data_IF_840454538707
#
_entry.id   IF_840454538707
#
_cell.length_a   1.000
_cell.length_b   1.000
_cell.length_c   1.000
_cell.angle_alpha   90.00
_cell.angle_beta   90.00
_cell.angle_gamma   90.00
#
_symmetry.space_group_name_H-M   'P 1'
#
loop_
_entity.id
_entity.type
_entity.pdbx_description
1 polymer ?
#
# COMPACT_ATOMS: atom_id res chain seq x y z
N UNK A 1 18.13 -18.77 45.70
CA UNK A 1 18.43 -17.81 44.41
C UNK A 1 16.83 -17.07 44.68
N UNK A 2 16.82 -15.89 44.64
CA UNK A 2 15.80 -14.78 45.13
C UNK A 2 14.68 -14.92 44.78
N UNK A 3 13.66 -15.53 44.70
CA UNK A 3 12.39 -14.93 43.72
C UNK A 3 11.64 -13.89 43.06
N UNK A 4 12.30 -12.72 43.55
CA UNK A 4 12.31 -11.34 43.05
C UNK A 4 13.16 -11.26 41.53
N UNK A 5 14.41 -11.53 42.22
CA UNK A 5 15.35 -11.69 41.20
C UNK A 5 14.80 -12.52 39.87
N UNK A 6 14.44 -13.44 39.70
CA UNK A 6 14.17 -14.15 38.87
C UNK A 6 13.25 -13.61 38.20
N UNK A 7 11.92 -13.07 38.53
CA UNK A 7 11.09 -12.40 38.28
C UNK A 7 11.28 -11.10 37.14
N UNK A 8 12.30 -10.55 37.87
CA UNK A 8 12.92 -9.33 37.23
C UNK A 8 13.54 -9.58 35.85
N UNK A 9 14.66 -11.05 36.21
CA UNK A 9 15.07 -11.53 34.48
C UNK A 9 14.53 -12.08 33.86
N UNK A 10 12.84 -12.52 34.37
CA UNK A 10 12.21 -13.07 33.61
C UNK A 10 11.13 -11.21 32.73
N UNK A 11 11.09 -10.21 33.22
CA UNK A 11 10.55 -9.05 32.96
C UNK A 11 11.47 -8.40 32.28
N UNK A 12 12.42 -8.71 32.25
CA UNK A 12 13.49 -7.78 31.48
C UNK A 12 13.58 -8.63 30.29
N UNK A 13 14.17 -9.94 29.89
CA UNK A 13 13.84 -10.73 28.83
C UNK A 13 12.82 -10.44 28.20
N UNK A 14 11.69 -10.40 28.43
CA UNK A 14 10.30 -10.45 28.16
C UNK A 14 10.01 -8.86 26.98
N UNK A 15 10.55 -7.80 28.05
CA UNK A 15 10.85 -6.42 27.35
C UNK A 15 11.88 -6.11 26.14
N UNK A 16 13.31 -7.28 26.17
CA UNK A 16 13.95 -7.33 25.07
C UNK A 16 13.44 -7.83 23.62
N UNK A 17 12.14 -8.97 24.38
CA UNK A 17 12.11 -9.79 23.38
C UNK A 17 10.15 -9.11 22.46
N UNK A 18 10.04 -7.77 22.85
CA UNK A 18 8.77 -7.24 22.85
C UNK A 18 9.42 -5.73 22.13
N UNK A 19 10.60 -5.71 22.18
CA UNK A 19 10.73 -5.05 20.58
C UNK A 19 10.13 -5.14 19.54
N UNK A 20 9.02 -5.17 18.98
CA UNK A 20 8.34 -5.29 18.02
C UNK A 20 9.72 -5.51 16.57
N UNK A 21 9.68 -6.28 16.27
CA UNK A 21 10.40 -6.24 15.63
C UNK A 21 9.70 -5.99 14.27
N UNK A 22 9.56 -4.41 14.16
CA UNK A 22 9.60 -3.75 13.01
C UNK A 22 10.32 -4.33 12.45
N UNK A 23 9.88 -5.33 11.33
CA UNK A 23 10.00 -5.62 10.05
C UNK A 23 9.41 -4.81 9.31
N UNK A 24 10.70 -3.62 9.12
CA UNK A 24 10.58 -2.40 8.03
C UNK A 24 10.35 -3.32 6.75
N UNK A 25 9.02 -2.60 5.90
CA UNK A 25 8.74 -3.69 5.15
C UNK A 25 10.04 -3.40 3.91
N UNK A 26 10.62 -4.85 3.70
CA UNK A 26 11.68 -4.55 2.40
C UNK A 26 10.90 -4.25 0.98
N UNK A 27 12.20 -4.02 0.06
CA UNK A 27 11.86 -3.60 -1.50
C UNK A 27 10.99 -4.92 -1.62
N UNK A 28 10.17 -4.69 -2.73
CA UNK A 28 9.22 -5.85 -2.87
C UNK A 28 8.59 -6.32 -2.28
N UNK A 29 8.54 -5.93 -0.73
CA UNK A 29 7.16 -6.16 0.06
C UNK A 29 5.98 -5.75 -0.26
N UNK A 30 4.97 -6.57 -0.12
CA UNK A 30 3.78 -6.50 0.17
C UNK A 30 2.48 -6.54 0.84
N UNK A 31 1.37 -5.06 1.10
CA UNK A 31 0.50 -5.19 2.06
C UNK A 31 -0.86 -4.74 1.71
N UNK A 32 -1.85 -5.22 1.82
CA UNK A 32 -3.14 -4.80 1.74
C UNK A 32 -3.86 -3.48 2.86
N UNK A 33 -4.01 -2.39 2.04
CA UNK A 33 -5.19 -1.57 3.18
C UNK A 33 -6.24 -1.15 2.31
N UNK A 34 -7.57 -1.33 2.73
CA UNK A 34 -8.99 -1.02 2.35
C UNK A 34 -8.69 -1.85 0.96
N UNK A 35 -9.45 -1.10 -0.59
CA UNK A 35 -9.66 -2.14 -1.61
C UNK A 35 -8.71 -2.79 -2.16
N UNK A 36 -6.96 -2.32 -1.73
CA UNK A 36 -5.75 -1.79 -2.49
C UNK A 36 -4.89 -2.69 -1.95
N UNK A 37 -3.84 -3.22 -2.96
CA UNK A 37 -2.93 -4.02 -2.66
C UNK A 37 -2.00 -2.68 -3.07
N UNK A 38 -0.65 -3.16 -2.13
CA UNK A 38 0.81 -2.18 -2.14
C UNK A 38 1.48 -2.53 -2.17
N UNK A 39 3.05 -2.85 -2.84
CA UNK A 39 4.32 -3.01 -3.34
C UNK A 39 5.25 -2.16 -3.03
N UNK A 40 5.75 -2.07 -1.69
CA UNK A 40 7.07 -1.25 -1.96
C UNK A 40 7.98 -1.69 -2.84
N UNK A 41 8.34 -0.11 -3.84
CA UNK A 41 9.22 0.40 -4.68
C UNK A 41 10.59 0.00 -3.50
N UNK A 42 10.84 1.21 -2.91
CA UNK A 42 11.68 1.71 -2.25
C UNK A 42 11.65 2.31 -0.87
N UNK A 43 11.96 0.85 0.11
CA UNK A 43 11.81 1.40 1.69
C UNK A 43 12.53 2.33 1.53
N UNK A 44 14.12 3.06 1.34
CA UNK A 44 14.58 4.00 1.95
C UNK A 44 13.65 5.65 1.31
N UNK A 45 12.81 5.59 0.42
CA UNK A 45 12.22 6.49 -0.30
C UNK A 45 10.73 6.48 0.11
N UNK A 46 10.49 5.48 0.75
CA UNK A 46 8.99 5.22 1.26
C UNK A 46 8.37 5.40 -0.01
N UNK A 47 8.42 4.67 -0.92
CA UNK A 47 7.77 4.92 -2.23
C UNK A 47 6.83 3.26 -2.23
N UNK A 48 5.65 3.04 -3.03
CA UNK A 48 4.63 2.28 -3.06
C UNK A 48 4.37 2.39 -4.53
N UNK A 49 4.30 0.79 -5.31
CA UNK A 49 3.12 0.59 -6.63
C UNK A 49 1.92 0.07 -6.10
N UNK A 50 0.37 0.85 -6.53
CA UNK A 50 -0.77 0.01 -6.32
C UNK A 50 -1.59 -0.72 -7.18
N UNK A 51 -2.09 -1.78 -6.72
CA UNK A 51 -2.95 -2.29 -7.77
C UNK A 51 -4.46 -2.46 -6.61
N UNK A 52 -5.48 -2.91 -7.48
CA UNK A 52 -7.12 -3.54 -6.80
C UNK A 52 -6.57 -4.84 -6.01
N UNK A 53 -7.49 -5.04 -4.56
CA UNK A 53 -7.28 -6.49 -4.74
C UNK A 53 -8.28 -6.88 -5.24
N UNK A 54 -9.69 -7.08 -5.46
CA UNK A 54 -10.75 -7.28 -6.28
C UNK A 54 -10.64 -6.77 -7.49
N UNK A 55 -10.85 -7.57 -9.00
CA UNK A 55 -11.51 -6.62 -9.82
C UNK A 55 -13.01 -6.60 -10.01
N UNK A 56 -13.67 -7.36 -9.16
CA UNK A 56 -15.39 -7.29 -9.43
C UNK A 56 -15.85 -5.52 -8.37
N UNK A 57 -14.88 -4.77 -8.40
CA UNK A 57 -14.98 -3.06 -7.71
C UNK A 57 -16.07 -2.79 -8.54
N UNK A 58 -16.63 -1.58 -8.24
CA UNK A 58 -18.15 -0.93 -8.92
C UNK A 58 -17.43 0.41 -8.86
N UNK A 59 -18.04 1.35 -9.66
CA UNK A 59 -18.33 2.62 -9.40
C UNK A 59 -16.78 3.81 -9.55
N UNK A 60 -17.30 5.15 -8.71
CA UNK A 60 -15.61 5.34 -9.07
C UNK A 60 -14.44 5.42 -7.88
N UNK A 61 -13.56 5.28 -8.26
CA UNK A 61 -12.31 5.05 -7.56
C UNK A 61 -11.74 6.18 -7.13
N UNK A 62 -10.87 6.58 -5.97
CA UNK A 62 -9.87 7.46 -6.03
C UNK A 62 -8.42 6.81 -5.44
N UNK A 63 -7.81 6.65 -5.81
CA UNK A 63 -6.21 6.37 -5.70
C UNK A 63 -5.61 7.44 -4.57
N UNK A 64 -5.13 6.51 -3.63
CA UNK A 64 -5.01 7.41 -2.51
C UNK A 64 -3.09 8.08 -2.91
N UNK A 65 -3.17 8.93 -2.09
CA UNK A 65 -1.44 10.38 -2.67
C UNK A 65 -0.45 8.93 -1.71
N UNK A 66 -1.00 8.61 -0.93
CA UNK A 66 -0.43 7.80 0.42
C UNK A 66 -1.01 6.93 1.26
N UNK A 67 -0.15 5.70 1.42
CA UNK A 67 -0.70 4.73 2.34
C UNK A 67 0.02 4.68 3.62
N UNK A 68 -0.35 4.04 4.86
CA UNK A 68 0.63 4.21 6.23
C UNK A 68 0.31 2.64 6.58
N UNK A 69 1.22 2.28 6.59
CA UNK A 69 1.47 0.57 7.31
C UNK A 69 2.54 0.88 7.85
N UNK A 70 2.11 -0.23 9.19
CA UNK A 70 3.14 -0.18 10.46
C UNK A 70 3.78 0.93 10.90
N UNK A 71 3.26 2.07 11.15
CA UNK A 71 3.61 3.05 12.02
C UNK A 71 4.47 3.88 10.24
N UNK A 72 4.63 3.42 9.42
CA UNK A 72 5.68 3.64 8.22
C UNK A 72 4.64 4.52 7.35
N UNK A 73 4.69 5.91 6.63
CA UNK A 73 3.70 6.25 5.60
C UNK A 73 4.62 6.09 4.51
N UNK A 74 4.11 5.81 3.24
CA UNK A 74 4.47 5.80 1.79
C UNK A 74 3.66 6.73 0.60
N UNK A 75 4.11 7.17 -0.31
CA UNK A 75 3.68 8.06 -0.96
C UNK A 75 3.49 6.84 -2.21
N UNK A 76 2.48 6.94 -3.06
CA UNK A 76 1.93 5.85 -4.26
C UNK A 76 2.17 6.90 -5.21
N UNK A 77 3.35 6.19 -6.01
CA UNK A 77 3.88 6.89 -6.95
C UNK A 77 4.01 5.85 -8.47
N UNK A 78 3.39 4.70 -8.39
CA UNK A 78 3.19 4.15 -9.38
C UNK A 78 1.96 3.18 -9.54
N UNK A 79 1.24 2.72 -10.44
CA UNK A 79 0.34 2.06 -10.85
C UNK A 79 0.72 0.70 -11.33
N UNK A 80 0.69 -0.58 -10.89
CA UNK A 80 1.57 -1.76 -11.26
C UNK A 80 0.82 -1.84 -12.75
N UNK A 81 1.81 -3.16 -12.96
CA UNK A 81 1.58 -3.89 -14.15
C UNK A 81 0.47 -4.65 -13.96
N UNK A 82 -0.80 -5.05 -14.67
CA UNK A 82 -2.07 -4.94 -14.78
C UNK A 82 -3.19 -4.51 -13.53
N UNK A 83 -2.37 -3.87 -13.02
CA UNK A 83 -3.13 -2.97 -11.42
C UNK A 83 -4.63 -3.13 -11.40
N UNK A 84 -4.78 -2.48 -12.22
CA UNK A 84 -7.00 -2.71 -12.35
C UNK A 84 -7.58 -3.76 -13.54
N UNK A 85 -6.56 -4.37 -13.88
CA UNK A 85 -7.05 -5.35 -14.91
C UNK A 85 -8.08 -6.69 -14.98
N UNK A 86 -9.16 -6.09 -15.77
CA UNK A 86 -10.66 -6.65 -15.40
C UNK A 86 -11.65 -6.25 -14.76
N UNK A 87 -10.97 -4.98 -14.25
CA UNK A 87 -12.35 -4.09 -13.53
C UNK A 87 -13.59 -3.72 -14.38
N UNK A 88 -14.63 -4.36 -14.37
CA UNK A 88 -15.64 -4.66 -15.89
C UNK A 88 -16.26 -3.70 -15.28
N UNK A 89 -16.58 -3.07 -13.96
CA UNK A 89 -17.61 -2.31 -13.12
C UNK A 89 -17.49 -1.20 -12.54
N UNK A 90 -15.72 -0.56 -12.80
CA UNK A 90 -15.17 0.56 -12.37
C UNK A 90 -15.65 1.39 -13.82
N UNK A 91 -16.14 2.59 -12.98
CA UNK A 91 -16.88 3.60 -13.96
C UNK A 91 -15.97 4.89 -14.12
N UNK A 92 -15.48 5.42 -13.18
CA UNK A 92 -14.29 6.24 -13.35
C UNK A 92 -13.00 5.70 -12.10
N UNK A 93 -12.12 6.39 -12.99
CA UNK A 93 -10.97 6.49 -11.34
C UNK A 93 -10.28 7.87 -11.86
N UNK A 94 -9.47 8.27 -10.25
CA UNK A 94 -8.88 9.44 -10.01
C UNK A 94 -7.57 8.90 -9.49
N UNK A 95 -6.50 9.39 -10.21
CA UNK A 95 -5.15 9.18 -10.00
C UNK A 95 -4.76 10.69 -9.21
N UNK A 96 -4.04 10.41 -8.55
CA UNK A 96 -3.15 11.44 -7.88
C UNK A 96 -2.00 12.10 -8.43
N UNK A 97 -1.50 13.34 -8.07
CA UNK A 97 -0.64 13.81 -8.95
C UNK A 97 0.95 12.89 -8.37
N UNK A 98 1.01 12.29 -7.43
CA UNK A 98 2.10 11.64 -6.60
C UNK A 98 2.62 9.94 -7.86
N UNK A 99 1.45 9.93 -8.84
CA UNK A 99 1.55 8.73 -9.36
C UNK A 99 2.29 9.41 -11.08
N UNK A 100 3.70 8.81 -11.12
CA UNK A 100 4.02 9.17 -12.05
C UNK A 100 4.49 8.09 -12.92
N UNK A 101 4.51 6.74 -12.52
CA UNK A 101 4.41 5.32 -13.58
C UNK A 101 2.99 4.81 -13.51
N UNK A 102 2.85 4.52 -14.70
CA UNK A 102 1.55 3.27 -14.62
C UNK A 102 2.39 2.05 -15.57
N UNK A 103 1.96 1.04 -14.87
CA UNK A 103 2.32 -0.06 -15.33
C UNK A 103 1.56 -0.65 -16.99
N UNK A 104 2.17 -1.40 -17.47
CA UNK A 104 1.53 -2.27 -18.48
C UNK A 104 0.28 -2.90 -18.77
N UNK A 105 -0.52 -2.74 -19.36
CA UNK A 105 -1.98 -3.31 -19.20
C UNK A 105 -3.09 -2.80 -17.84
N UNK A 106 -2.26 -1.79 -17.03
CA UNK A 106 -2.89 -1.87 -15.83
C UNK A 106 -4.37 -1.60 -16.12
N UNK A 107 -4.93 -0.69 -17.20
CA UNK A 107 -6.29 -0.84 -16.90
C UNK A 107 -7.13 -1.94 -18.23
N UNK A 108 -6.21 -2.87 -18.60
CA UNK A 108 -6.40 -4.23 -19.51
C UNK A 108 -8.34 -4.41 -19.24
N UNK A 109 -9.50 -4.46 -19.92
CA UNK A 109 -9.88 -5.22 -20.16
C UNK A 109 -11.59 -4.54 -18.80
N UNK A 110 -10.78 -3.33 -18.48
CA UNK A 110 -11.96 -2.14 -17.50
C UNK A 110 -12.96 -1.74 -18.52
N UNK A 111 -14.23 -2.46 -18.94
CA UNK A 111 -15.32 -2.38 -20.06
C UNK A 111 -15.76 -1.30 -19.62
N UNK A 112 -16.06 -0.80 -18.27
CA UNK A 112 -16.87 0.11 -17.66
C UNK A 112 -16.28 1.50 -17.67
N UNK A 113 -14.89 1.34 -17.68
CA UNK A 113 -14.40 2.40 -17.47
C UNK A 113 -14.10 3.76 -18.11
N UNK A 114 -14.93 4.82 -17.68
CA UNK A 114 -15.15 5.77 -18.84
C UNK A 114 -14.89 7.32 -18.78
N UNK A 115 -13.77 7.40 -17.44
CA UNK A 115 -12.85 8.74 -17.10
C UNK A 115 -11.93 8.28 -16.10
N UNK A 116 -11.24 8.28 -16.79
CA UNK A 116 -9.73 8.91 -15.95
C UNK A 116 -9.27 10.01 -15.44
N UNK A 117 -9.64 10.65 -14.38
CA UNK A 117 -9.27 12.29 -13.66
C UNK A 117 -7.86 11.98 -13.12
N UNK A 118 -6.77 12.85 -13.45
CA UNK A 118 -5.61 13.43 -12.83
C UNK A 118 -5.66 14.57 -12.14
N UNK A 119 -5.44 14.53 -10.61
CA UNK A 119 -5.61 15.24 -9.54
C UNK A 119 -4.11 16.18 -9.98
N UNK A 120 -4.70 17.31 -9.98
CA UNK A 120 -3.27 18.47 -10.33
C UNK A 120 -3.20 19.26 -9.21
N UNK A 121 -2.43 19.20 -8.37
CA UNK A 121 -1.93 19.82 -7.22
C UNK A 121 -1.74 21.35 -7.81
N UNK A 122 -2.74 22.35 -7.92
CA UNK A 122 -2.30 23.70 -8.53
C UNK A 122 -1.79 24.46 -7.65
N UNK A 123 -0.41 24.38 -8.04
CA UNK A 123 -0.25 25.42 -6.59
C UNK A 123 -0.38 27.13 -7.30
#
# INVERSE_FOLDING_TARGET
>A
MNKHIIRFLLMVTMLLTMLPAMASAADGDTFGEGDFTYKVLSESDATVEVKINDSSISGDIEIPSTVTHNDKTYNVTAISKEGFRGCSNLTSITIPDSVTSIGNSAFQTCQGLTSVRFLRNTQ
#
